data_IF_710366562857
#
_entry.id   IF_710366562857
#
_cell.length_a   1.000
_cell.length_b   1.000
_cell.length_c   1.000
_cell.angle_alpha   90.00
_cell.angle_beta   90.00
_cell.angle_gamma   90.00
#
_symmetry.space_group_name_H-M   'P 1'
#
loop_
_entity.id
_entity.type
_entity.pdbx_description
1 polymer ?
#
# COMPACT_ATOMS: atom_id res chain seq x y z
N UNK A 1 84.64 -62.09 -42.59
CA UNK A 1 84.16 -61.81 -42.25
C UNK A 1 82.34 -61.68 -42.69
N UNK A 2 81.81 -61.84 -41.37
CA UNK A 2 80.47 -62.32 -41.75
C UNK A 2 79.40 -61.21 -41.40
N UNK A 3 78.53 -60.79 -42.27
CA UNK A 3 77.83 -59.23 -42.49
C UNK A 3 76.64 -59.67 -41.23
N UNK A 4 76.51 -58.76 -40.09
CA UNK A 4 75.32 -59.30 -39.39
C UNK A 4 74.87 -58.97 -39.86
N UNK A 5 73.18 -60.21 -39.39
CA UNK A 5 72.18 -60.10 -39.27
C UNK A 5 71.20 -58.86 -39.54
N UNK A 6 71.30 -57.49 -40.00
CA UNK A 6 70.55 -56.49 -40.18
C UNK A 6 68.76 -57.01 -40.06
N UNK A 7 68.47 -58.29 -40.16
CA UNK A 7 66.77 -58.45 -40.57
C UNK A 7 65.89 -58.59 -38.70
N UNK A 8 67.30 -58.81 -37.90
CA UNK A 8 65.92 -58.73 -36.33
C UNK A 8 66.48 -57.28 -35.86
N UNK A 9 66.50 -56.65 -36.06
CA UNK A 9 66.54 -55.01 -35.83
C UNK A 9 65.35 -54.14 -36.10
N UNK A 10 64.72 -54.76 -37.12
CA UNK A 10 63.41 -54.33 -37.72
C UNK A 10 61.89 -54.63 -37.56
N UNK A 11 62.45 -55.84 -36.73
CA UNK A 11 61.23 -56.55 -35.61
C UNK A 11 60.89 -55.88 -34.61
N UNK A 12 61.86 -56.03 -33.95
CA UNK A 12 61.42 -54.77 -32.33
C UNK A 12 61.53 -53.83 -32.46
N UNK A 13 61.72 -52.66 -33.60
CA UNK A 13 61.05 -51.49 -34.04
C UNK A 13 59.88 -51.25 -33.91
N UNK A 14 59.26 -52.02 -35.16
CA UNK A 14 57.64 -52.28 -35.77
C UNK A 14 56.83 -52.97 -34.11
N UNK A 15 57.26 -53.68 -33.18
CA UNK A 15 56.74 -54.38 -32.29
C UNK A 15 56.80 -52.80 -31.06
N UNK A 16 57.84 -52.27 -30.83
CA UNK A 16 57.54 -50.75 -30.33
C UNK A 16 56.39 -49.81 -30.61
N UNK A 17 56.92 -49.46 -32.00
CA UNK A 17 55.80 -49.13 -32.44
C UNK A 17 54.12 -49.43 -32.64
N UNK A 18 53.92 -50.71 -32.44
CA UNK A 18 52.36 -51.32 -32.45
C UNK A 18 52.21 -50.78 -30.36
N UNK A 19 53.12 -51.09 -30.05
CA UNK A 19 52.59 -50.70 -28.62
C UNK A 19 52.61 -49.34 -28.17
N UNK A 20 53.34 -48.63 -28.60
CA UNK A 20 53.14 -46.94 -28.97
C UNK A 20 51.84 -47.05 -29.28
N UNK A 21 51.44 -47.05 -30.64
CA UNK A 21 49.99 -46.55 -31.42
C UNK A 21 48.79 -47.41 -30.14
N UNK A 22 48.60 -48.44 -29.58
CA UNK A 22 47.71 -49.04 -29.00
C UNK A 22 47.48 -48.07 -27.35
N UNK A 23 48.95 -48.16 -27.21
CA UNK A 23 48.54 -46.97 -25.81
C UNK A 23 48.21 -45.57 -26.40
N UNK A 24 48.48 -44.90 -27.48
CA UNK A 24 47.75 -43.77 -28.06
C UNK A 24 46.24 -44.11 -27.98
N UNK A 25 46.14 -44.86 -28.72
CA UNK A 25 44.53 -45.10 -28.93
C UNK A 25 44.08 -45.41 -27.61
N UNK A 26 44.20 -45.93 -26.53
CA UNK A 26 43.65 -46.57 -25.12
C UNK A 26 43.81 -44.93 -24.79
N UNK A 27 44.94 -44.25 -24.29
CA UNK A 27 44.38 -43.08 -24.05
C UNK A 27 43.80 -41.66 -24.52
N UNK A 28 43.63 -41.51 -25.70
CA UNK A 28 42.24 -41.50 -26.99
C UNK A 28 41.15 -41.58 -25.97
N UNK A 29 40.54 -43.09 -26.09
CA UNK A 29 39.28 -43.35 -25.84
C UNK A 29 39.40 -43.11 -24.18
N UNK A 30 39.89 -43.03 -23.28
CA UNK A 30 40.15 -42.55 -21.82
C UNK A 30 39.71 -41.34 -21.96
N UNK A 31 40.52 -40.55 -22.26
CA UNK A 31 40.35 -38.78 -22.42
C UNK A 31 38.98 -38.66 -22.67
N UNK A 32 38.15 -39.10 -23.88
CA UNK A 32 36.60 -39.11 -24.69
C UNK A 32 35.80 -39.45 -23.72
N UNK A 33 35.95 -40.53 -23.19
CA UNK A 33 35.25 -40.97 -22.10
C UNK A 33 35.11 -40.14 -20.58
N UNK A 34 35.83 -39.55 -20.23
CA UNK A 34 36.07 -38.39 -18.82
C UNK A 34 35.67 -37.08 -19.44
N UNK A 35 35.81 -36.44 -21.49
CA UNK A 35 34.89 -35.44 -21.64
C UNK A 35 33.60 -35.59 -21.84
N UNK A 36 32.92 -37.21 -22.45
CA UNK A 36 31.52 -37.46 -22.17
C UNK A 36 31.18 -37.10 -20.79
N UNK A 37 31.73 -37.53 -19.94
CA UNK A 37 31.40 -37.91 -17.76
C UNK A 37 30.87 -35.97 -18.03
N UNK A 38 32.35 -35.30 -18.09
CA UNK A 38 32.20 -34.01 -17.66
C UNK A 38 30.98 -33.25 -18.46
N UNK A 39 30.33 -33.69 -19.57
CA UNK A 39 29.76 -32.78 -20.54
C UNK A 39 28.39 -33.76 -20.23
N UNK A 40 27.51 -34.39 -19.73
CA UNK A 40 26.66 -35.02 -19.46
C UNK A 40 26.45 -34.23 -17.89
N UNK A 41 27.75 -34.41 -17.02
CA UNK A 41 27.58 -33.70 -16.09
C UNK A 41 27.34 -32.14 -15.48
N UNK A 42 27.91 -31.30 -16.45
CA UNK A 42 27.31 -29.85 -17.03
C UNK A 42 25.98 -30.24 -17.37
N UNK A 43 25.62 -30.81 -18.62
CA UNK A 43 24.20 -30.93 -19.15
C UNK A 43 23.58 -31.09 -17.64
N UNK A 44 23.00 -32.04 -16.72
CA UNK A 44 22.69 -32.34 -15.58
C UNK A 44 22.65 -31.11 -14.49
N UNK A 45 24.02 -30.34 -14.67
CA UNK A 45 23.44 -29.00 -13.84
C UNK A 45 23.33 -27.95 -14.54
N UNK A 46 23.19 -27.84 -15.48
CA UNK A 46 22.17 -26.95 -16.13
C UNK A 46 20.96 -26.90 -16.02
N UNK A 47 20.54 -28.10 -16.48
CA UNK A 47 19.15 -28.77 -16.44
C UNK A 47 18.38 -28.44 -14.78
N UNK A 48 19.68 -28.36 -13.46
CA UNK A 48 19.03 -28.55 -12.65
C UNK A 48 18.88 -27.06 -12.05
N UNK A 49 19.82 -25.88 -12.86
CA UNK A 49 19.90 -24.33 -12.82
C UNK A 49 18.43 -23.67 -13.33
N UNK A 50 18.20 -24.21 -14.46
CA UNK A 50 17.20 -23.90 -15.39
C UNK A 50 15.59 -24.38 -14.78
N UNK A 51 15.36 -25.74 -13.69
CA UNK A 51 14.38 -25.87 -12.80
C UNK A 51 14.23 -24.87 -11.75
N UNK A 52 15.50 -24.42 -10.64
CA UNK A 52 15.39 -23.65 -9.79
C UNK A 52 14.98 -22.10 -10.34
N UNK A 53 15.70 -21.29 -11.35
CA UNK A 53 15.23 -20.66 -12.23
C UNK A 53 13.58 -20.22 -12.22
N UNK A 54 13.07 -21.73 -13.37
CA UNK A 54 11.47 -21.66 -13.33
C UNK A 54 10.65 -21.87 -12.22
N UNK A 55 11.17 -22.39 -10.93
CA UNK A 55 10.38 -22.88 -9.82
C UNK A 55 10.30 -21.25 -9.02
N UNK A 56 11.40 -20.52 -9.34
CA UNK A 56 11.47 -19.34 -8.60
C UNK A 56 10.89 -18.39 -9.35
N UNK A 57 10.38 -18.49 -10.90
CA UNK A 57 9.71 -17.56 -11.35
C UNK A 57 7.90 -17.66 -11.33
N UNK A 58 7.85 -19.05 -11.24
CA UNK A 58 6.73 -19.63 -10.49
C UNK A 58 6.28 -19.26 -9.20
N UNK A 59 6.95 -19.08 -7.88
CA UNK A 59 6.94 -18.86 -6.39
C UNK A 59 6.47 -17.33 -6.66
N UNK A 60 7.29 -16.53 -7.63
CA UNK A 60 7.63 -15.00 -7.83
C UNK A 60 5.86 -14.55 -8.18
N UNK A 61 5.30 -15.65 -9.25
CA UNK A 61 4.10 -15.51 -10.05
C UNK A 61 2.85 -15.64 -8.74
N UNK A 62 2.86 -16.49 -8.03
CA UNK A 62 2.34 -17.26 -6.74
C UNK A 62 2.08 -15.81 -6.03
N UNK A 63 3.25 -15.27 -5.28
CA UNK A 63 3.09 -14.65 -4.56
C UNK A 63 2.43 -12.93 -4.97
N UNK A 64 2.95 -12.58 -6.11
CA UNK A 64 2.31 -11.57 -6.74
C UNK A 64 0.46 -11.32 -6.74
N UNK A 65 0.36 -12.61 -7.87
CA UNK A 65 -1.42 -13.32 -7.71
C UNK A 65 -1.61 -13.37 -6.13
N UNK A 66 -0.83 -13.59 -5.61
CA UNK A 66 -1.72 -13.85 -3.95
C UNK A 66 -1.93 -11.75 -3.16
N UNK A 67 -0.42 -11.46 -3.58
CA UNK A 67 -0.25 -10.37 -2.90
C UNK A 67 -1.64 -9.36 -2.99
N UNK A 68 -1.97 -8.90 -4.26
CA UNK A 68 -3.24 -8.39 -5.68
C UNK A 68 -4.42 -9.20 -4.79
N UNK A 69 -4.63 -10.26 -5.16
CA UNK A 69 -6.38 -11.03 -4.18
C UNK A 69 -6.15 -10.43 -2.91
N UNK A 70 -4.67 -9.86 -2.17
CA UNK A 70 -5.13 -9.79 -1.33
C UNK A 70 -5.12 -8.12 -0.61
N UNK A 71 -4.63 -7.24 -1.49
CA UNK A 71 -5.00 -6.22 -1.70
C UNK A 71 -6.55 -5.65 -2.16
N UNK A 72 -7.27 -6.51 -3.18
CA UNK A 72 -8.17 -6.52 -4.02
C UNK A 72 -9.15 -6.35 -2.77
N UNK A 73 -9.46 -8.28 -1.88
CA UNK A 73 -9.98 -7.99 -0.91
C UNK A 73 -10.09 -6.76 0.56
N UNK A 74 -9.11 -6.48 0.66
CA UNK A 74 -8.68 -5.84 2.02
C UNK A 74 -9.40 -4.01 1.38
N UNK A 75 -9.33 -3.55 -0.04
CA UNK A 75 -9.96 -2.48 -1.07
C UNK A 75 -11.57 -2.89 -0.58
N UNK A 76 -12.17 -3.57 -1.14
CA UNK A 76 -13.49 -4.27 -0.88
C UNK A 76 -13.76 -4.06 0.41
N UNK A 77 -13.13 -4.65 1.65
CA UNK A 77 -13.74 -4.61 2.84
C UNK A 77 -13.50 -3.10 3.12
N UNK A 78 -13.09 -2.49 2.83
CA UNK A 78 -12.85 -1.03 3.79
C UNK A 78 -13.61 -0.10 3.10
N UNK A 79 -14.03 0.25 1.69
CA UNK A 79 -14.70 0.51 0.73
C UNK A 79 -16.30 0.15 1.35
N UNK A 80 -16.94 -1.10 1.66
CA UNK A 80 -18.01 -1.49 2.38
C UNK A 80 -17.89 -0.84 3.77
N UNK A 81 -16.77 -1.36 4.21
CA UNK A 81 -16.80 -0.49 6.02
C UNK A 81 -17.13 1.38 5.59
N UNK A 82 -16.87 1.66 4.97
CA UNK A 82 -16.48 3.45 4.62
C UNK A 82 -18.15 3.41 4.09
N UNK A 83 -18.82 2.79 3.17
CA UNK A 83 -20.10 2.72 3.29
C UNK A 83 -21.39 2.74 4.36
N UNK A 84 -20.80 1.89 4.88
CA UNK A 84 -22.05 1.28 5.81
C UNK A 84 -22.27 2.17 7.26
N UNK A 85 -20.65 2.47 7.70
CA UNK A 85 -20.86 2.82 9.26
C UNK A 85 -20.13 4.14 9.43
N UNK A 86 -19.52 5.01 8.15
CA UNK A 86 -19.05 6.29 8.09
C UNK A 86 -19.88 7.03 7.10
N UNK A 87 -20.50 6.49 6.02
CA UNK A 87 -21.25 7.52 5.32
C UNK A 87 -22.43 7.54 5.15
N UNK A 88 -22.99 6.47 6.29
CA UNK A 88 -24.47 6.04 6.34
C UNK A 88 -25.32 7.18 6.76
N UNK A 89 -24.46 7.84 7.24
CA UNK A 89 -25.98 9.80 7.24
C UNK A 89 -24.58 10.62 7.28
N UNK A 90 -24.94 11.68 8.19
CA UNK A 90 -23.98 12.84 8.09
C UNK A 90 -22.26 12.60 8.87
N UNK A 91 -21.27 12.77 8.24
CA UNK A 91 -19.89 12.78 8.36
C UNK A 91 -19.83 13.92 8.89
N UNK A 92 -18.88 13.93 10.32
CA UNK A 92 -18.31 15.05 10.83
C UNK A 92 -17.06 14.69 10.76
N UNK A 93 -15.66 15.13 10.27
CA UNK A 93 -14.68 15.12 10.61
C UNK A 93 -14.13 16.36 11.23
N UNK A 94 -13.22 16.08 12.95
CA UNK A 94 -12.60 17.19 13.71
C UNK A 94 -11.52 17.76 12.51
N UNK A 95 -11.28 18.66 12.69
CA UNK A 95 -10.14 19.98 12.49
C UNK A 95 -9.16 19.20 12.46
N UNK A 96 -8.76 18.55 13.86
CA UNK A 96 -7.30 17.63 13.68
C UNK A 96 -7.03 17.08 12.55
N UNK A 97 -8.27 16.38 12.38
CA UNK A 97 -7.86 15.02 11.66
C UNK A 97 -7.48 15.50 10.04
N UNK A 98 -8.32 16.86 9.94
CA UNK A 98 -8.03 17.25 8.48
C UNK A 98 -6.36 18.32 8.38
N UNK A 99 -6.27 18.05 9.73
CA UNK A 99 -4.55 18.97 9.76
C UNK A 99 -3.55 18.07 9.77
N UNK A 100 -3.73 16.53 10.10
CA UNK A 100 -2.79 15.58 10.60
C UNK A 100 -2.43 15.28 9.19
N UNK A 101 -0.71 14.94 8.99
CA UNK A 101 0.22 14.60 7.55
C UNK A 101 -0.39 13.22 7.51
N UNK A 102 -0.61 12.42 8.42
CA UNK A 102 -0.38 11.43 8.78
C UNK A 102 -1.29 10.56 8.34
N UNK A 103 -2.74 11.38 8.06
CA UNK A 103 -3.56 10.46 7.71
C UNK A 103 -3.83 11.10 6.01
N UNK A 104 -3.07 11.16 5.30
CA UNK A 104 -3.02 11.33 3.84
C UNK A 104 -3.79 10.39 3.45
N UNK A 105 -3.31 9.05 3.31
CA UNK A 105 -3.95 7.93 3.02
C UNK A 105 -5.73 7.64 3.25
N UNK A 106 -5.98 7.95 4.21
CA UNK A 106 -7.36 8.03 4.62
C UNK A 106 -7.98 8.66 4.05
N UNK A 107 -7.41 10.10 3.60
CA UNK A 107 -8.02 11.16 2.57
C UNK A 107 -7.86 10.84 0.99
N UNK A 108 -7.06 10.20 0.91
CA UNK A 108 -7.02 9.26 -0.83
C UNK A 108 -8.15 8.74 -0.67
N UNK A 109 -8.27 7.40 0.54
CA UNK A 109 -9.52 6.43 0.56
C UNK A 109 -11.02 7.41 0.54
N UNK A 110 -10.99 8.02 1.36
CA UNK A 110 -12.27 8.90 1.72
C UNK A 110 -12.82 9.63 0.13
N UNK A 111 -12.06 10.64 -0.55
CA UNK A 111 -11.75 10.68 -1.76
C UNK A 111 -12.50 9.58 -3.11
N UNK A 112 -11.85 8.84 -3.00
CA UNK A 112 -12.60 7.65 -3.98
C UNK A 112 -13.67 7.47 -3.57
N UNK A 113 -13.64 7.26 -2.05
CA UNK A 113 -15.28 6.16 -2.34
C UNK A 113 -16.44 7.69 -2.16
N UNK A 114 -16.19 8.94 -1.79
CA UNK A 114 -17.13 9.79 -2.05
C UNK A 114 -17.13 10.10 -3.98
N UNK A 115 -16.21 10.16 -4.55
CA UNK A 115 -16.52 10.11 -6.11
C UNK A 115 -17.21 9.24 -6.52
N UNK A 116 -16.83 7.37 -6.28
CA UNK A 116 -17.29 6.26 -6.65
C UNK A 116 -18.56 6.51 -6.77
N UNK A 117 -19.19 6.86 -5.09
CA UNK A 117 -20.71 7.24 -4.56
C UNK A 117 -21.52 8.34 -5.14
N UNK A 118 -20.73 9.01 -5.83
CA UNK A 118 -21.38 10.63 -5.90
C UNK A 118 -21.99 11.55 -4.50
N UNK A 119 -21.41 10.56 -3.40
CA UNK A 119 -21.53 11.71 -2.45
C UNK A 119 -21.04 13.03 -2.07
N UNK A 120 -21.58 13.45 -0.82
CA UNK A 120 -21.09 15.03 -0.96
C UNK A 120 -20.96 14.94 0.79
N UNK A 121 -19.90 15.44 1.35
CA UNK A 121 -19.63 15.94 2.51
C UNK A 121 -19.77 16.97 3.21
N UNK A 122 -19.86 17.39 4.28
CA UNK A 122 -20.13 19.00 4.81
C UNK A 122 -18.92 19.24 6.04
N UNK A 123 -18.11 20.31 5.77
CA UNK A 123 -17.37 20.77 6.16
C UNK A 123 -18.45 22.29 7.36
N UNK A 124 -18.07 22.16 8.45
CA UNK A 124 -19.22 23.51 9.52
C UNK A 124 -18.13 24.55 8.99
N UNK A 125 -18.84 25.70 8.95
CA UNK A 125 -18.01 26.81 8.99
C UNK A 125 -17.10 27.18 10.77
N UNK A 126 -17.77 26.67 11.24
CA UNK A 126 -16.43 27.10 12.89
C UNK A 126 -15.72 26.59 12.82
N UNK A 127 -15.54 25.05 11.77
CA UNK A 127 -14.49 24.29 11.88
C UNK A 127 -13.54 24.82 10.76
N UNK A 128 -13.76 25.46 9.71
CA UNK A 128 -13.04 25.80 8.74
C UNK A 128 -12.60 27.03 9.68
N UNK A 129 -12.58 28.14 10.21
CA UNK A 129 -12.62 29.52 10.41
C UNK A 129 -11.46 28.84 11.90
N UNK A 130 -11.15 27.99 12.18
CA UNK A 130 -11.18 27.46 12.93
C UNK A 130 -9.57 26.95 12.26
N UNK A 131 -9.50 26.22 11.68
CA UNK A 131 -8.29 26.05 10.85
C UNK A 131 -7.32 27.55 9.90
N UNK A 132 -8.49 28.26 9.46
CA UNK A 132 -8.24 29.42 8.70
C UNK A 132 -7.46 30.47 10.28
N UNK A 133 -7.97 30.40 11.11
CA UNK A 133 -7.26 31.29 12.44
C UNK A 133 -6.12 30.60 13.12
N UNK A 134 -6.06 30.06 12.94
CA UNK A 134 -4.38 28.68 13.16
C UNK A 134 -3.65 29.55 11.95
N UNK A 135 -4.03 29.16 10.59
CA UNK A 135 -2.97 29.48 9.29
C UNK A 135 -2.44 30.62 9.93
N UNK A 136 -3.32 31.65 10.11
CA UNK A 136 -3.42 33.16 10.52
C UNK A 136 -2.41 33.70 11.87
N UNK A 137 -2.38 32.91 13.01
CA UNK A 137 -2.00 32.83 14.04
C UNK A 137 -0.34 32.72 14.35
N UNK A 138 0.14 31.45 13.35
CA UNK A 138 0.90 31.07 13.13
C UNK A 138 1.93 30.99 11.96
N UNK A 139 3.39 31.14 12.43
CA UNK A 139 4.40 31.38 11.32
C UNK A 139 4.47 30.49 10.41
N UNK A 140 4.74 30.73 9.50
CA UNK A 140 4.82 29.65 8.05
C UNK A 140 5.72 28.29 8.36
N UNK A 141 6.83 28.68 9.02
CA UNK A 141 7.70 27.93 9.31
C UNK A 141 7.82 26.76 10.50
N UNK A 142 6.33 27.07 11.13
CA UNK A 142 5.60 26.14 12.31
C UNK A 142 4.97 25.37 12.41
N UNK A 143 5.31 23.80 12.91
CA UNK A 143 4.56 22.68 12.28
C UNK A 143 3.07 22.79 12.24
N UNK A 144 2.63 23.67 13.47
CA UNK A 144 0.86 24.26 13.56
C UNK A 144 0.59 24.98 12.38
N UNK A 145 1.51 25.74 11.75
CA UNK A 145 1.25 26.80 10.48
C UNK A 145 1.43 25.53 9.27
N UNK A 146 1.98 24.72 9.18
CA UNK A 146 2.14 24.20 8.39
C UNK A 146 0.94 22.74 8.23
N UNK A 147 1.01 22.57 8.86
CA UNK A 147 -0.56 21.47 9.11
C UNK A 147 -2.07 22.30 8.73
N UNK A 148 -2.16 23.63 9.29
CA UNK A 148 -3.43 23.99 8.69
C UNK A 148 -3.16 24.34 7.11
N UNK A 149 -2.87 24.57 7.10
CA UNK A 149 -2.27 25.01 5.14
C UNK A 149 -2.79 23.64 4.57
N UNK A 150 -1.92 22.46 4.81
CA UNK A 150 -2.78 21.30 4.69
C UNK A 150 -3.87 21.12 4.65
N UNK A 151 -4.61 21.08 5.68
CA UNK A 151 -6.00 21.14 5.81
C UNK A 151 -6.89 22.15 4.72
N UNK A 152 -6.16 23.14 4.75
CA UNK A 152 -6.89 24.01 3.40
C UNK A 152 -6.43 23.01 2.02
N UNK A 153 -5.69 23.11 1.93
CA UNK A 153 -5.56 22.41 0.61
C UNK A 153 -6.07 21.05 -0.08
N UNK A 154 -6.74 20.10 1.35
CA UNK A 154 -7.33 19.02 0.91
C UNK A 154 -8.88 19.38 1.01
N UNK A 155 -9.37 20.56 1.48
CA UNK A 155 -10.22 21.17 1.63
C UNK A 155 -10.94 22.13 0.18
N UNK A 156 -9.81 22.29 -0.05
CA UNK A 156 -10.16 23.42 -1.67
C UNK A 156 -9.68 21.87 -2.73
N UNK A 157 -8.92 20.65 -2.76
CA UNK A 157 -9.40 19.32 -3.66
C UNK A 157 -10.36 19.06 -3.54
N UNK A 158 -11.04 18.93 -1.93
CA UNK A 158 -12.81 18.24 -2.21
C UNK A 158 -13.41 19.30 -2.84
N UNK A 159 -13.36 20.33 -2.68
CA UNK A 159 -14.14 21.24 -3.03
C UNK A 159 -14.20 21.61 -5.18
N UNK A 160 -12.81 21.34 -5.46
CA UNK A 160 -12.31 21.25 -6.74
C UNK A 160 -12.88 20.17 -7.37
N UNK A 161 -13.39 18.49 -6.71
CA UNK A 161 -14.08 17.35 -7.27
C UNK A 161 -15.48 17.68 -6.46
N UNK A 162 -16.33 18.83 -6.21
CA UNK A 162 -17.50 18.76 -6.02
C UNK A 162 -18.44 17.81 -5.10
N UNK A 163 -17.22 17.72 -4.05
CA UNK A 163 -17.48 16.12 -3.22
C UNK A 163 -17.34 17.02 -1.21
N UNK A 164 -16.99 17.59 -1.49
CA UNK A 164 -17.35 18.99 -0.07
C UNK A 164 -17.97 20.00 -0.12
N UNK A 165 -18.42 20.59 0.67
CA UNK A 165 -19.30 21.70 0.74
C UNK A 165 -19.01 22.44 2.55
N UNK A 166 -18.93 23.70 2.31
CA UNK A 166 -18.65 24.37 3.64
C UNK A 166 -20.02 25.16 3.89
N UNK A 167 -20.20 24.70 5.29
CA UNK A 167 -21.97 25.56 5.53
C UNK A 167 -22.53 25.53 6.72
N UNK A 168 -22.53 26.59 7.42
CA UNK A 168 -22.95 28.18 7.09
C UNK A 168 -21.58 28.34 6.58
N UNK A 169 -21.08 29.10 5.25
CA UNK A 169 -19.77 30.19 5.19
C UNK A 169 -20.27 31.80 5.62
N UNK A 170 -19.67 32.06 6.19
CA UNK A 170 -19.60 33.85 6.66
C UNK A 170 -18.44 34.37 5.85
N UNK A 171 -19.09 35.89 5.72
CA UNK A 171 -18.23 36.51 5.05
C UNK A 171 -16.85 37.03 5.52
N UNK A 172 -16.95 37.34 7.09
CA UNK A 172 -15.82 37.23 8.30
C UNK A 172 -16.18 36.14 9.23
N UNK A 173 -14.50 35.47 8.55
CA UNK A 173 -13.82 34.73 9.70
C UNK A 173 -14.56 35.03 11.44
N UNK A 174 -14.47 33.94 12.14
CA UNK A 174 -15.01 34.06 13.81
C UNK A 174 -13.73 33.85 14.28
N UNK A 175 -13.08 35.18 14.56
CA UNK A 175 -11.48 34.63 15.13
C UNK A 175 -11.62 34.32 16.44
N UNK A 176 -12.67 33.86 16.99
CA UNK A 176 -12.95 33.09 18.40
C UNK A 176 -13.30 31.34 17.91
N UNK A 177 -13.56 31.54 16.74
CA UNK A 177 -14.18 29.72 16.00
C UNK A 177 -13.50 29.01 17.05
N UNK A 178 -14.50 27.97 17.72
CA UNK A 178 -13.74 26.85 18.33
C UNK A 178 -14.78 25.89 17.97
N UNK A 179 -14.36 24.79 17.59
CA UNK A 179 -15.25 23.84 16.68
C UNK A 179 -16.07 22.70 17.54
N UNK A 180 -15.75 22.18 18.77
CA UNK A 180 -15.65 21.34 19.42
C UNK A 180 -17.58 21.67 20.13
N UNK A 181 -17.85 23.05 20.53
CA UNK A 181 -19.23 23.04 20.98
C UNK A 181 -20.07 22.73 19.87
N UNK A 182 -19.58 23.28 18.43
CA UNK A 182 -21.10 22.83 16.98
C UNK A 182 -20.65 21.11 17.30
N UNK A 183 -19.59 20.57 17.12
CA UNK A 183 -19.67 19.54 16.72
C UNK A 183 -20.99 18.57 17.88
N UNK A 184 -20.13 18.83 19.00
CA UNK A 184 -21.47 17.96 20.09
C UNK A 184 -22.82 18.34 19.65
N UNK A 185 -23.26 19.61 19.62
CA UNK A 185 -24.28 20.00 18.97
C UNK A 185 -25.29 19.53 17.86
N UNK A 186 -24.14 19.36 16.80
CA UNK A 186 -24.37 19.20 15.46
C UNK A 186 -24.67 17.10 15.40
N UNK A 187 -24.17 16.68 16.71
CA UNK A 187 -24.24 15.08 17.39
C UNK A 187 -25.70 15.21 17.82
N UNK A 188 -25.68 15.79 18.84
CA UNK A 188 -27.38 15.97 19.45
C UNK A 188 -28.31 16.27 18.47
N UNK A 189 -28.25 17.23 17.79
CA UNK A 189 -29.69 17.57 16.69
C UNK A 189 -29.92 16.79 15.54
N UNK A 190 -29.15 16.11 15.30
CA UNK A 190 -28.99 15.15 14.00
C UNK A 190 -30.30 14.02 14.61
N UNK A 191 -30.48 12.99 15.27
CA UNK A 191 -31.10 12.32 15.79
C UNK A 191 -32.71 12.59 15.26
N UNK A 192 -32.43 14.29 15.29
CA UNK A 192 -34.54 14.76 15.12
C UNK A 192 -34.82 14.59 13.87
N UNK A 193 -33.77 14.35 13.04
CA UNK A 193 -33.91 14.22 11.49
C UNK A 193 -33.66 12.81 10.84
N UNK A 194 -33.97 11.11 11.58
CA UNK A 194 -33.40 10.85 11.72
C UNK A 194 -32.67 10.12 10.71
N UNK A 195 -31.42 10.78 10.92
CA UNK A 195 -29.94 10.90 9.67
C UNK A 195 -28.93 10.58 11.24
N UNK A 196 -28.65 8.92 11.33
CA UNK A 196 -27.18 8.49 11.45
C UNK A 196 -26.16 9.37 11.32
N UNK A 197 -25.61 9.83 12.88
CA UNK A 197 -24.31 10.61 12.69
C UNK A 197 -22.95 9.86 13.19
N UNK A 198 -21.95 10.29 12.15
CA UNK A 198 -20.46 9.49 12.55
C UNK A 198 -19.66 10.95 13.07
N UNK A 199 -19.44 10.44 14.03
CA UNK A 199 -17.44 11.52 14.48
C UNK A 199 -16.58 10.98 13.59
N UNK A 200 -15.76 11.16 13.18
CA UNK A 200 -14.36 10.80 12.84
C UNK A 200 -13.18 12.03 13.92
N UNK A 201 -12.81 11.30 14.99
CA UNK A 201 -11.84 12.11 15.51
C UNK A 201 -10.99 10.86 16.56
N UNK A 202 -9.63 11.53 16.64
CA UNK A 202 -8.48 10.76 17.61
C UNK A 202 -8.16 11.22 18.83
N UNK A 203 -9.34 12.71 19.15
CA UNK A 203 -9.61 13.41 20.46
C UNK A 203 -10.09 12.53 21.31
N UNK A 204 -9.92 12.29 22.64
CA UNK A 204 -9.82 11.25 23.32
C UNK A 204 -10.91 11.73 24.49
N UNK A 205 -10.58 13.56 24.59
CA UNK A 205 -11.84 14.37 25.07
C UNK A 205 -13.11 14.58 24.37
N UNK A 206 -12.77 14.93 23.15
CA UNK A 206 -14.01 15.15 22.46
C UNK A 206 -14.88 13.50 22.00
N UNK A 207 -14.53 12.43 22.04
CA UNK A 207 -15.34 11.18 22.38
C UNK A 207 -16.07 10.71 23.44
N UNK A 208 -15.60 11.38 24.47
CA UNK A 208 -16.13 11.44 26.37
C UNK A 208 -17.38 12.20 25.91
N UNK A 209 -16.83 13.52 25.61
CA UNK A 209 -17.89 14.74 25.73
C UNK A 209 -18.92 14.21 24.67
N UNK A 210 -18.36 13.51 23.61
CA UNK A 210 -19.77 13.14 22.54
C UNK A 210 -20.84 11.86 23.53
N UNK A 211 -20.08 10.96 23.89
CA UNK A 211 -20.69 10.14 24.35
C UNK A 211 -21.68 10.34 25.58
N UNK A 212 -21.36 11.49 26.40
CA UNK A 212 -22.40 11.73 27.60
C UNK A 212 -22.78 12.95 26.90
N UNK A 213 -22.94 13.91 26.45
CA UNK A 213 -24.18 14.53 25.93
C UNK A 213 -25.04 14.10 25.09
N UNK A 214 -24.97 12.97 24.09
CA UNK A 214 -25.89 12.28 23.24
C UNK A 214 -26.53 11.53 24.70
N UNK A 215 -26.43 11.05 25.56
CA UNK A 215 -26.78 10.23 26.61
C UNK A 215 -27.65 10.95 26.80
N UNK A 216 -26.98 11.96 27.83
CA UNK A 216 -27.90 13.40 28.37
C UNK A 216 -29.05 13.86 27.39
N UNK A 217 -28.81 14.39 26.40
CA UNK A 217 -29.96 14.41 25.36
C UNK A 217 -31.05 12.85 24.89
N UNK A 218 -31.13 11.84 25.35
CA UNK A 218 -31.84 11.03 25.06
C UNK A 218 -31.88 10.93 22.83
N UNK A 219 -30.43 10.99 22.49
CA UNK A 219 -29.92 11.24 21.61
C UNK A 219 -29.68 9.37 21.06
N UNK A 220 -29.36 9.46 19.56
CA UNK A 220 -28.96 8.18 19.62
C UNK A 220 -27.51 8.17 18.83
N UNK A 221 -26.96 7.41 19.91
CA UNK A 221 -25.10 7.03 20.33
C UNK A 221 -24.53 7.39 18.78
N UNK A 222 -23.55 8.51 18.71
CA UNK A 222 -22.87 8.66 17.53
C UNK A 222 -22.52 7.57 17.05
N UNK A 223 -22.07 7.23 16.39
CA UNK A 223 -20.97 6.38 15.67
C UNK A 223 -19.83 6.93 15.65
N UNK A 224 -18.74 6.75 16.57
CA UNK A 224 -17.14 7.57 16.83
C UNK A 224 -16.75 6.25 15.88
N UNK A 225 -15.34 7.09 14.76
CA UNK A 225 -14.42 6.50 14.58
C UNK A 225 -13.11 6.81 14.86
N UNK A 226 -11.95 6.40 14.91
CA UNK A 226 -10.40 6.95 15.23
C UNK A 226 -9.61 6.01 13.97
N UNK A 227 -9.27 7.48 13.35
CA UNK A 227 -8.39 7.19 12.30
C UNK A 227 -7.75 6.42 12.75
N UNK A 228 -7.00 6.27 13.24
CA UNK A 228 -5.67 5.28 13.60
C UNK A 228 -6.10 4.19 13.42
N UNK A 229 -7.19 3.70 13.27
CA UNK A 229 -7.39 2.48 13.70
C UNK A 229 -7.48 2.14 12.19
N UNK A 230 -8.02 2.60 11.11
CA UNK A 230 -8.27 2.26 9.37
C UNK A 230 -7.19 2.32 8.89
N UNK A 231 -6.33 3.12 9.00
CA UNK A 231 -4.98 3.83 8.81
C UNK A 231 -4.40 2.50 8.31
N UNK A 232 -3.94 1.06 8.78
CA UNK A 232 -3.17 0.13 8.19
C UNK A 232 -4.35 -0.13 6.54
N UNK A 233 -5.06 0.14 6.66
CA UNK A 233 -6.25 -0.65 5.66
C UNK A 233 -5.91 0.16 4.81
N UNK A 234 -6.56 1.63 5.05
CA UNK A 234 -6.35 2.63 3.89
C UNK A 234 -5.09 2.84 3.37
N UNK A 235 -3.84 2.36 3.94
CA UNK A 235 -2.42 2.08 3.19
C UNK A 235 -2.31 1.31 1.89
N UNK A 236 -2.95 0.41 2.71
CA UNK A 236 -3.18 -1.15 1.42
C UNK A 236 -3.91 -0.86 0.40
N UNK A 237 -5.03 -0.06 0.84
CA UNK A 237 -5.93 0.51 -0.93
C UNK A 237 -5.45 1.49 -1.42
N UNK A 238 -4.26 2.17 -0.88
CA UNK A 238 -3.29 3.54 -1.59
C UNK A 238 -2.59 2.46 -2.33
N UNK A 239 -1.75 1.62 -2.29
CA UNK A 239 -1.17 0.57 -2.34
C UNK A 239 -2.04 0.31 -3.58
N UNK A 240 -3.08 -0.14 -3.77
CA UNK A 240 -3.88 -1.19 -4.30
C UNK A 240 -4.85 -0.53 -5.67
N UNK A 241 -4.31 0.79 -5.33
CA UNK A 241 -4.74 1.99 -6.33
C UNK A 241 -3.55 2.15 -7.16
N UNK A 242 -2.37 1.99 -6.47
CA UNK A 242 -1.40 2.52 -7.02
C UNK A 242 -0.57 1.25 -8.14
N UNK A 243 -1.20 0.56 -7.75
CA UNK A 243 -0.83 -1.31 -8.32
C UNK A 243 -2.20 -1.44 -9.57
N UNK A 244 -2.93 -0.31 -9.50
CA UNK A 244 -4.07 -0.65 -10.98
C UNK A 244 -5.24 -1.97 -10.47
N UNK A 245 -5.39 -2.19 -9.14
CA UNK A 245 -6.11 -3.24 -8.28
C UNK A 245 -7.37 -3.08 -8.20
N UNK A 246 -7.34 -1.27 -7.84
CA UNK A 246 -8.65 -0.92 -8.03
C UNK A 246 -8.74 0.41 -8.84
N UNK A 247 -9.58 0.50 -9.99
CA UNK A 247 -10.11 1.35 -10.37
C UNK A 247 -9.87 3.14 -10.16
N UNK A 248 -8.72 3.73 -10.40
CA UNK A 248 -9.05 5.08 -10.33
C UNK A 248 -10.13 5.94 -10.42
#
# INVERSE_FOLDING_TARGET
MSRPDESNADIGTAIAGMFIFAAIVELLRTIGTLLAIAFLAFLGYMVYIGVLYAYKGVCMLVEYATRKRRLARNAAWLRERLMQDVLKGRLIIDSNIWMNEKYDAFFVVLEQVLVDTGRKIELYGPQFDEICNIKHRTNFNSAKGRRSRLALSRIEHFQKRRILSIRPIRIDRNRFAYADPLILRLLVCAPKNNMPTCLITDDRELRIRAREICRRARSAEPTLFEVHDLLPHCRLFVEALSEGVVPQ
#
